data_IF_046722507722
#
_entry.id   IF_046722507722
#
_cell.length_a   1.000
_cell.length_b   1.000
_cell.length_c   1.000
_cell.angle_alpha   90.00
_cell.angle_beta   90.00
_cell.angle_gamma   90.00
#
_symmetry.space_group_name_H-M   'P 1'
#
loop_
_entity.id
_entity.type
_entity.pdbx_description
1 polymer ?
#
# COMPACT_ATOMS: atom_id res chain seq x y z
N UNK A 1 68.76 -33.68 -55.72
CA UNK A 1 69.46 -33.04 -54.66
C UNK A 1 68.49 -32.65 -53.04
N UNK A 2 69.28 -33.60 -52.13
CA UNK A 2 69.12 -32.68 -50.71
C UNK A 2 68.10 -32.67 -50.10
N UNK A 3 66.82 -32.97 -49.44
CA UNK A 3 66.92 -33.91 -48.26
C UNK A 3 66.24 -33.20 -47.02
N UNK A 4 64.97 -33.87 -46.95
CA UNK A 4 64.02 -33.03 -45.51
C UNK A 4 63.55 -34.26 -45.43
N UNK A 5 63.57 -35.18 -44.44
CA UNK A 5 62.40 -36.23 -43.68
C UNK A 5 61.06 -35.56 -43.39
N UNK A 6 60.32 -36.80 -43.27
CA UNK A 6 58.87 -36.48 -42.63
C UNK A 6 58.76 -36.58 -40.94
N UNK A 7 57.83 -35.55 -40.52
CA UNK A 7 57.59 -36.07 -39.22
C UNK A 7 56.29 -36.05 -38.32
N UNK A 8 55.25 -36.62 -38.38
CA UNK A 8 54.06 -37.21 -37.89
C UNK A 8 53.59 -35.81 -37.23
N UNK A 9 52.21 -35.55 -37.84
CA UNK A 9 51.05 -34.73 -36.90
C UNK A 9 49.73 -35.73 -36.73
N UNK A 10 50.07 -37.07 -35.93
CA UNK A 10 49.29 -38.09 -35.05
C UNK A 10 49.40 -38.16 -33.78
N UNK A 11 49.44 -37.14 -33.08
CA UNK A 11 49.50 -36.89 -31.89
C UNK A 11 49.01 -35.77 -31.28
N UNK A 12 47.60 -34.83 -31.50
CA UNK A 12 47.02 -34.06 -30.66
C UNK A 12 45.54 -34.34 -30.60
N UNK A 13 44.87 -35.26 -31.89
CA UNK A 13 43.30 -35.78 -31.02
C UNK A 13 43.29 -37.03 -30.53
N UNK A 14 44.52 -37.54 -29.54
CA UNK A 14 44.45 -38.58 -28.36
C UNK A 14 44.88 -37.81 -27.25
N UNK A 15 45.00 -36.15 -26.72
CA UNK A 15 45.01 -35.70 -25.52
C UNK A 15 44.23 -35.14 -25.21
N UNK A 16 43.02 -34.73 -25.61
CA UNK A 16 41.73 -34.41 -25.51
C UNK A 16 40.88 -35.06 -24.76
N UNK A 17 40.83 -36.92 -25.28
CA UNK A 17 40.18 -37.67 -24.69
C UNK A 17 40.40 -37.92 -23.35
N UNK A 18 41.77 -37.74 -23.27
CA UNK A 18 42.14 -38.80 -22.16
C UNK A 18 41.92 -37.73 -20.82
N UNK A 19 42.41 -36.32 -20.79
CA UNK A 19 41.95 -35.33 -20.07
C UNK A 19 40.07 -35.08 -19.58
N UNK A 20 39.48 -35.40 -20.76
CA UNK A 20 37.67 -35.64 -20.41
C UNK A 20 37.43 -37.09 -19.17
N UNK A 21 38.13 -37.85 -19.73
CA UNK A 21 38.31 -39.38 -18.77
C UNK A 21 38.78 -39.49 -17.74
N UNK A 22 39.74 -38.81 -17.23
CA UNK A 22 40.41 -38.69 -15.68
C UNK A 22 39.78 -37.67 -15.11
N UNK A 23 39.11 -36.33 -15.74
CA UNK A 23 38.35 -35.55 -14.70
C UNK A 23 37.10 -36.20 -14.29
N UNK A 24 36.77 -36.71 -14.85
CA UNK A 24 35.47 -37.88 -14.73
C UNK A 24 35.73 -39.02 -13.64
N UNK A 25 36.78 -39.77 -14.05
CA UNK A 25 37.16 -40.28 -13.45
C UNK A 25 37.79 -39.88 -11.28
N UNK A 26 38.37 -38.86 -11.64
CA UNK A 26 39.08 -37.75 -10.53
C UNK A 26 37.41 -36.92 -9.73
N UNK A 27 36.41 -36.88 -10.58
CA UNK A 27 35.32 -36.45 -9.74
C UNK A 27 34.39 -37.25 -9.33
N UNK A 28 34.20 -38.92 -9.87
CA UNK A 28 33.46 -40.08 -9.40
C UNK A 28 33.81 -41.06 -8.37
N UNK A 29 35.41 -40.85 -7.85
CA UNK A 29 35.87 -41.55 -6.31
C UNK A 29 35.99 -40.51 -5.15
N UNK A 30 34.43 -39.92 -4.41
CA UNK A 30 34.89 -39.69 -3.42
C UNK A 30 33.30 -39.18 -2.60
N UNK A 31 32.08 -39.97 -3.73
CA UNK A 31 30.70 -39.90 -3.33
C UNK A 31 30.26 -40.68 -1.63
N UNK A 32 31.25 -41.30 -1.73
CA UNK A 32 30.66 -42.68 -0.15
C UNK A 32 31.37 -42.38 0.84
N UNK A 33 32.21 -41.41 0.57
CA UNK A 33 33.39 -40.71 2.00
C UNK A 33 33.74 -39.60 2.90
N UNK A 34 32.40 -38.87 2.18
CA UNK A 34 32.88 -37.24 2.33
C UNK A 34 31.00 -37.03 3.57
N UNK A 35 30.41 -38.45 3.90
CA UNK A 35 29.32 -38.79 4.37
C UNK A 35 29.59 -38.88 5.84
N UNK A 36 31.05 -38.30 6.81
CA UNK A 36 30.81 -39.00 7.91
C UNK A 36 31.94 -38.12 8.59
N UNK A 37 31.88 -36.73 8.06
CA UNK A 37 33.06 -35.71 9.00
C UNK A 37 32.14 -34.31 8.71
N UNK A 38 30.99 -33.69 9.68
CA UNK A 38 30.64 -32.45 9.21
C UNK A 38 29.31 -32.66 10.22
N UNK A 39 28.83 -32.00 11.66
CA UNK A 39 28.24 -32.10 12.79
C UNK A 39 26.88 -31.78 12.11
N UNK A 40 26.25 -33.34 12.07
CA UNK A 40 24.32 -33.06 11.34
C UNK A 40 23.30 -32.46 12.50
N UNK A 41 23.25 -31.48 12.00
CA UNK A 41 21.50 -30.91 12.52
C UNK A 41 20.76 -32.06 12.96
N UNK A 42 20.47 -32.35 13.67
CA UNK A 42 19.34 -33.03 14.35
C UNK A 42 18.74 -32.05 14.93
N UNK A 43 17.26 -32.45 14.48
CA UNK A 43 16.44 -31.81 15.13
C UNK A 43 16.23 -32.21 16.73
N UNK A 44 17.15 -31.52 17.36
CA UNK A 44 16.77 -31.18 18.74
C UNK A 44 15.64 -30.31 19.10
N UNK A 45 14.70 -30.99 19.53
CA UNK A 45 13.60 -30.77 20.66
C UNK A 45 14.37 -29.73 21.74
N UNK A 46 14.56 -28.68 21.51
CA UNK A 46 14.88 -27.76 22.56
C UNK A 46 13.94 -27.51 23.88
N UNK A 47 13.11 -28.33 24.48
CA UNK A 47 12.69 -28.29 25.74
C UNK A 47 13.94 -27.55 26.68
N UNK A 48 13.30 -26.03 26.63
CA UNK A 48 14.43 -24.91 27.98
C UNK A 48 13.17 -25.00 28.77
N UNK A 49 13.49 -25.94 29.81
CA UNK A 49 13.12 -25.93 31.55
C UNK A 49 13.31 -24.92 31.73
N UNK A 50 11.99 -23.63 32.10
CA UNK A 50 11.83 -22.15 32.76
C UNK A 50 12.29 -22.95 34.18
N UNK A 51 12.87 -22.19 34.74
CA UNK A 51 13.16 -22.16 36.35
C UNK A 51 12.12 -21.57 36.96
N UNK A 52 11.03 -22.14 37.52
CA UNK A 52 9.61 -21.73 38.12
C UNK A 52 10.14 -21.29 39.69
N UNK A 53 10.50 -20.25 39.60
CA UNK A 53 10.40 -19.43 40.97
C UNK A 53 9.49 -17.88 40.79
N UNK A 54 8.67 -18.17 40.54
CA UNK A 54 7.31 -17.30 41.51
C UNK A 54 6.52 -18.17 42.46
N UNK A 55 6.41 -17.95 43.35
CA UNK A 55 5.55 -17.77 44.56
C UNK A 55 4.39 -17.04 44.58
N UNK A 56 2.96 -17.69 43.47
CA UNK A 56 1.84 -16.99 43.79
C UNK A 56 0.74 -18.35 43.20
N UNK A 57 0.53 -18.84 44.38
CA UNK A 57 -0.94 -19.80 43.97
C UNK A 57 -2.05 -19.09 44.10
N UNK A 58 -2.38 -18.61 42.45
CA UNK A 58 -4.12 -19.00 42.44
C UNK A 58 -4.44 -18.30 40.91
N UNK A 59 -3.59 -18.91 39.81
CA UNK A 59 -4.24 -19.17 38.89
C UNK A 59 -4.44 -20.63 38.03
N UNK A 60 -5.26 -21.05 37.87
CA UNK A 60 -5.07 -22.61 37.43
C UNK A 60 -5.72 -22.54 35.64
N UNK A 61 -4.71 -21.95 34.92
CA UNK A 61 -4.93 -22.44 33.53
C UNK A 61 -4.79 -23.64 32.60
N UNK A 62 -5.65 -24.25 32.49
CA UNK A 62 -5.56 -25.48 31.84
C UNK A 62 -6.20 -25.63 30.58
N UNK A 63 -4.94 -24.17 29.29
CA UNK A 63 -5.49 -24.82 28.10
C UNK A 63 -4.28 -25.56 27.53
N UNK A 64 -4.58 -26.52 27.24
CA UNK A 64 -4.11 -28.05 26.49
C UNK A 64 -4.32 -26.79 25.03
N UNK A 65 -3.38 -26.86 24.40
CA UNK A 65 -2.88 -26.52 22.83
C UNK A 65 -3.79 -27.95 21.76
N UNK A 66 -4.80 -27.85 21.26
CA UNK A 66 -4.90 -28.97 20.23
C UNK A 66 -4.78 -28.26 19.04
N UNK A 67 -3.75 -29.43 18.25
CA UNK A 67 -3.75 -28.62 16.83
C UNK A 67 -5.21 -28.55 15.98
N UNK A 68 -4.98 -27.64 15.23
CA UNK A 68 -6.53 -27.59 14.29
C UNK A 68 -6.62 -28.75 13.38
N UNK A 69 -7.86 -29.96 13.54
CA UNK A 69 -8.13 -30.36 12.33
C UNK A 69 -8.50 -29.94 11.61
N UNK A 70 -8.27 -29.85 10.42
CA UNK A 70 -9.21 -30.03 8.97
C UNK A 70 -10.67 -30.38 9.48
N UNK A 71 -11.80 -29.85 10.04
CA UNK A 71 -13.10 -30.11 9.52
C UNK A 71 -13.01 -30.16 8.49
N UNK A 72 -13.52 -31.27 7.52
CA UNK A 72 -14.09 -30.92 6.00
C UNK A 72 -15.15 -30.39 6.06
N UNK A 73 -15.40 -29.22 6.16
CA UNK A 73 -16.39 -28.30 5.86
C UNK A 73 -17.57 -29.08 4.43
N UNK A 74 -18.11 -29.69 3.97
CA UNK A 74 -18.83 -29.99 3.36
C UNK A 74 -19.28 -29.34 2.27
N UNK A 75 -18.08 -28.40 1.37
CA UNK A 75 -18.46 -27.58 0.44
C UNK A 75 -19.60 -28.21 -0.41
N UNK A 76 -20.50 -28.11 -0.75
CA UNK A 76 -21.64 -27.90 -1.27
C UNK A 76 -21.47 -27.12 -2.48
N UNK A 77 -20.86 -27.81 -3.96
CA UNK A 77 -20.37 -26.99 -5.14
C UNK A 77 -21.56 -25.65 -5.10
N UNK A 78 -21.03 -24.69 -4.61
CA UNK A 78 -21.51 -22.97 -5.81
C UNK A 78 -21.12 -23.33 -6.83
N UNK A 79 -22.02 -23.36 -7.59
CA UNK A 79 -22.20 -22.73 -9.05
C UNK A 79 -20.56 -21.70 -8.95
N UNK A 80 -19.29 -21.74 -9.43
CA UNK A 80 -18.53 -20.98 -9.67
C UNK A 80 -18.88 -19.94 -10.49
N UNK A 81 -19.54 -19.13 -10.26
CA UNK A 81 -20.04 -17.39 -10.76
C UNK A 81 -18.71 -17.41 -11.43
N UNK A 82 -18.97 -17.41 -12.53
CA UNK A 82 -18.35 -16.63 -13.52
C UNK A 82 -17.62 -15.47 -13.08
N UNK A 83 -16.33 -15.23 -13.32
CA UNK A 83 -15.83 -13.77 -12.53
C UNK A 83 -16.28 -12.55 -12.90
N UNK A 84 -16.33 -11.81 -12.07
CA UNK A 84 -17.36 -10.29 -12.61
C UNK A 84 -15.90 -9.82 -13.49
N UNK A 85 -15.86 -9.31 -14.49
CA UNK A 85 -15.17 -8.19 -15.58
C UNK A 85 -15.51 -7.48 -16.03
N UNK A 86 -15.38 -6.34 -16.28
CA UNK A 86 -15.57 -5.28 -16.49
C UNK A 86 -15.36 -5.19 -18.80
N UNK A 87 -16.60 -4.88 -18.77
CA UNK A 87 -16.96 -5.10 -20.31
C UNK A 87 -16.13 -3.97 -21.02
N UNK A 88 -15.39 -4.43 -22.41
CA UNK A 88 -14.76 -3.53 -23.34
C UNK A 88 -15.48 -2.03 -23.30
N UNK A 89 -16.97 -2.28 -23.38
CA UNK A 89 -18.18 -1.31 -23.55
C UNK A 89 -18.00 -0.08 -22.57
N UNK A 90 -17.27 -0.77 -20.94
CA UNK A 90 -17.65 0.26 -20.24
C UNK A 90 -16.30 1.12 -20.33
N UNK A 91 -15.15 0.19 -20.52
CA UNK A 91 -13.50 1.27 -20.88
C UNK A 91 -14.30 1.61 -22.19
N UNK A 92 -14.80 1.55 -22.76
CA UNK A 92 -15.42 2.91 -24.46
C UNK A 92 -15.63 4.07 -23.84
N UNK A 93 -16.55 3.69 -22.62
CA UNK A 93 -17.44 4.55 -22.39
C UNK A 93 -16.39 5.56 -21.66
N UNK A 94 -15.88 5.33 -20.83
CA UNK A 94 -14.86 6.35 -19.70
C UNK A 94 -13.63 6.64 -21.05
N UNK A 95 -13.18 5.97 -22.03
CA UNK A 95 -12.27 6.50 -22.61
C UNK A 95 -13.41 8.21 -23.50
N UNK A 96 -14.73 7.74 -23.96
CA UNK A 96 -15.78 8.90 -24.72
C UNK A 96 -15.79 9.86 -23.71
N UNK A 97 -15.78 9.93 -22.88
CA UNK A 97 -16.08 11.37 -21.55
C UNK A 97 -14.40 11.77 -21.91
N UNK A 98 -13.18 11.11 -21.97
CA UNK A 98 -11.86 11.54 -21.26
C UNK A 98 -11.73 12.21 -22.68
N UNK A 99 -12.09 11.53 -23.98
CA UNK A 99 -12.08 12.56 -25.44
C UNK A 99 -12.80 13.74 -25.48
N UNK A 100 -13.85 13.38 -25.21
CA UNK A 100 -14.45 14.49 -25.25
C UNK A 100 -14.04 15.64 -24.41
N UNK A 101 -13.99 15.55 -23.06
CA UNK A 101 -13.52 16.89 -22.63
C UNK A 101 -11.57 17.02 -23.06
N UNK A 102 -10.77 16.11 -23.46
CA UNK A 102 -9.26 16.62 -24.02
C UNK A 102 -10.08 17.32 -25.41
N UNK A 103 -10.86 17.38 -25.80
CA UNK A 103 -11.19 18.10 -27.21
C UNK A 103 -12.10 19.83 -27.05
N UNK A 104 -12.33 19.62 -26.22
CA UNK A 104 -13.23 21.50 -25.76
C UNK A 104 -12.49 21.98 -25.23
N UNK A 105 -11.31 21.51 -24.48
CA UNK A 105 -10.31 22.34 -23.76
C UNK A 105 -8.85 22.01 -23.80
N UNK A 106 -8.09 22.95 -23.26
CA UNK A 106 -6.85 22.19 -23.34
C UNK A 106 -6.36 21.71 -21.72
N UNK A 107 -6.06 20.63 -21.73
CA UNK A 107 -5.90 20.04 -20.06
C UNK A 107 -4.05 19.88 -20.19
N UNK A 108 -3.85 20.96 -19.14
CA UNK A 108 -2.51 20.90 -19.06
C UNK A 108 -1.95 20.03 -17.73
N UNK A 109 -0.80 19.88 -17.73
CA UNK A 109 -0.11 18.62 -17.18
C UNK A 109 0.72 17.60 -17.77
N UNK A 110 1.20 16.85 -17.00
CA UNK A 110 2.29 15.65 -17.60
C UNK A 110 2.08 14.32 -17.73
N UNK A 111 2.90 13.25 -17.98
CA UNK A 111 2.68 11.96 -17.70
C UNK A 111 4.05 11.46 -17.15
N UNK A 112 4.15 11.49 -15.63
CA UNK A 112 4.92 11.63 -14.51
C UNK A 112 5.75 10.21 -14.72
N UNK A 113 5.01 9.17 -14.78
CA UNK A 113 5.83 7.91 -14.18
C UNK A 113 5.13 6.83 -15.10
N UNK A 114 5.57 6.38 -15.70
CA UNK A 114 4.92 5.07 -16.63
C UNK A 114 5.76 3.43 -15.70
N UNK A 115 4.81 2.49 -15.89
CA UNK A 115 5.11 1.26 -15.90
C UNK A 115 4.87 0.13 -17.17
N UNK A 116 5.40 -0.88 -17.85
CA UNK A 116 4.89 -1.53 -18.57
C UNK A 116 5.23 -2.57 -18.97
N UNK A 117 4.29 -3.44 -19.41
CA UNK A 117 4.63 -5.22 -20.02
C UNK A 117 4.71 -4.84 -21.88
N UNK A 118 5.46 -5.19 -22.28
CA UNK A 118 6.01 -4.66 -23.86
C UNK A 118 5.14 -6.26 -24.43
N UNK A 119 5.45 -7.60 -24.09
CA UNK A 119 4.90 -8.06 -24.25
C UNK A 119 3.45 -8.71 -24.68
N UNK A 120 2.34 -8.30 -23.29
CA UNK A 120 1.49 -8.29 -23.53
C UNK A 120 0.46 -6.63 -24.03
N UNK A 121 1.47 -5.88 -24.36
CA UNK A 121 1.30 -4.46 -25.23
C UNK A 121 0.51 -3.37 -24.03
N UNK A 122 1.16 -3.77 -22.95
CA UNK A 122 0.37 -2.67 -21.79
C UNK A 122 1.21 -1.18 -21.18
N UNK A 123 1.11 -0.20 -21.15
CA UNK A 123 1.27 0.32 -20.38
C UNK A 123 0.55 1.46 -19.43
N UNK A 124 1.14 1.52 -18.03
CA UNK A 124 -0.15 2.11 -17.19
C UNK A 124 0.92 3.26 -16.44
N UNK A 125 0.47 4.42 -16.19
CA UNK A 125 0.78 5.55 -15.82
C UNK A 125 0.38 5.34 -14.12
N UNK A 126 1.37 6.07 -13.18
CA UNK A 126 1.16 5.63 -11.86
C UNK A 126 0.38 7.06 -11.38
N UNK A 127 -0.88 6.64 -10.86
CA UNK A 127 -1.45 7.59 -10.50
C UNK A 127 -1.41 7.51 -8.46
N UNK A 128 -0.90 8.07 -7.38
CA UNK A 128 -0.36 7.63 -6.45
C UNK A 128 -1.75 7.52 -5.55
N UNK A 129 -2.41 6.80 -4.67
CA UNK A 129 -3.42 6.21 -3.62
C UNK A 129 -4.82 6.21 -5.22
N UNK A 130 -4.73 5.81 -5.69
CA UNK A 130 -5.58 5.10 -6.96
C UNK A 130 -5.08 3.15 -7.43
N UNK A 131 -4.98 2.56 -6.21
CA UNK A 131 -4.47 1.43 -6.51
C UNK A 131 -3.06 1.20 -6.75
N UNK A 132 -2.49 2.23 -6.98
CA UNK A 132 -1.09 2.37 -7.13
C UNK A 132 -0.17 1.11 -6.77
N UNK A 133 0.24 0.79 -5.50
CA UNK A 133 0.41 -0.18 -4.69
C UNK A 133 0.50 -1.56 -5.67
N UNK A 134 -0.62 -2.01 -5.71
CA UNK A 134 -1.58 -3.44 -6.51
C UNK A 134 -0.46 -3.31 -8.14
N UNK A 135 -0.85 -2.79 -8.78
CA UNK A 135 -0.25 -2.33 -9.93
C UNK A 135 1.55 -2.07 -9.97
N UNK A 136 1.80 -1.53 -9.36
CA UNK A 136 3.50 -2.01 -9.01
C UNK A 136 3.79 -3.21 -8.63
N UNK A 137 3.32 -3.87 -8.14
CA UNK A 137 3.75 -5.02 -7.95
C UNK A 137 3.39 -5.74 -8.70
N UNK A 138 2.31 -5.96 -9.78
CA UNK A 138 1.96 -6.88 -11.27
C UNK A 138 3.22 -6.49 -12.38
N UNK A 139 3.51 -5.06 -11.96
CA UNK A 139 4.39 -4.56 -13.44
C UNK A 139 5.79 -4.96 -12.65
N UNK A 140 6.02 -4.74 -11.47
CA UNK A 140 7.46 -5.32 -10.94
C UNK A 140 7.73 -6.65 -10.99
N UNK A 141 6.38 -7.74 -10.74
CA UNK A 141 6.58 -9.19 -11.02
C UNK A 141 6.56 -9.47 -12.92
N UNK A 142 6.30 -9.11 -13.59
CA UNK A 142 6.09 -8.89 -14.99
C UNK A 142 7.45 -8.82 -15.20
N UNK A 143 8.16 -7.66 -15.10
CA UNK A 143 9.27 -7.04 -15.13
C UNK A 143 10.38 -7.79 -14.62
N UNK A 144 10.08 -8.74 -13.76
CA UNK A 144 11.40 -9.35 -13.31
C UNK A 144 11.65 -10.81 -14.52
N UNK A 145 13.01 -10.99 -14.18
CA UNK A 145 13.48 -12.27 -15.15
C UNK A 145 13.28 -13.43 -13.87
N UNK A 146 12.70 -13.92 -12.81
CA UNK A 146 12.25 -14.69 -11.53
C UNK A 146 10.86 -14.85 -12.07
N UNK A 147 10.39 -16.26 -12.66
CA UNK A 147 8.91 -16.58 -12.97
C UNK A 147 8.33 -16.97 -11.39
N UNK A 148 9.15 -17.32 -10.42
CA UNK A 148 8.62 -17.47 -9.08
C UNK A 148 7.99 -16.46 -8.71
N UNK A 149 8.79 -15.48 -8.99
CA UNK A 149 8.17 -14.00 -8.41
C UNK A 149 6.87 -13.45 -9.55
N UNK A 150 6.35 -13.87 -9.95
CA UNK A 150 4.90 -13.79 -11.06
C UNK A 150 4.10 -14.34 -10.42
N UNK A 151 4.30 -15.32 -9.47
CA UNK A 151 3.60 -16.63 -8.52
C UNK A 151 3.25 -15.79 -6.74
N UNK A 152 4.53 -14.99 -6.89
CA UNK A 152 4.36 -14.15 -5.85
C UNK A 152 4.21 -12.93 -5.84
N UNK A 153 3.18 -12.46 -6.31
CA UNK A 153 2.89 -10.74 -6.44
C UNK A 153 2.52 -10.18 -5.30
N UNK A 154 1.78 -11.24 -4.61
CA UNK A 154 1.17 -10.74 -2.77
C UNK A 154 2.27 -10.38 -1.83
N UNK A 155 3.19 -11.19 -2.01
CA UNK A 155 4.82 -11.15 -1.33
C UNK A 155 5.54 -10.36 -1.27
N UNK A 156 5.32 -9.59 -2.40
CA UNK A 156 6.26 -8.16 -2.88
C UNK A 156 5.82 -6.89 -1.41
N UNK A 157 7.16 -6.74 -0.92
CA UNK A 157 6.62 -6.10 0.35
C UNK A 157 6.31 -4.17 0.00
N UNK A 158 5.27 -3.64 0.33
CA UNK A 158 5.10 -2.03 -0.21
C UNK A 158 6.16 -1.40 0.12
N UNK A 159 7.52 -1.24 0.55
CA UNK A 159 8.83 -1.18 0.59
C UNK A 159 9.35 -1.29 -0.97
N UNK A 160 9.19 -2.14 -0.91
CA UNK A 160 9.91 -3.08 -2.16
C UNK A 160 9.28 -2.21 -3.14
N UNK A 161 8.33 -2.21 -3.33
CA UNK A 161 7.56 -1.97 -4.65
C UNK A 161 7.31 -0.08 -4.18
N UNK A 162 7.37 -0.01 -3.45
CA UNK A 162 7.71 2.39 -3.29
C UNK A 162 9.30 2.51 -3.65
N UNK A 163 9.91 1.39 -3.47
CA UNK A 163 11.53 1.68 -3.72
C UNK A 163 12.15 2.79 -4.70
N UNK A 164 13.07 3.01 -4.91
CA UNK A 164 13.86 3.80 -5.71
C UNK A 164 14.42 2.91 -6.91
N UNK A 165 14.57 1.74 -6.52
CA UNK A 165 15.58 0.43 -7.24
C UNK A 165 14.10 0.05 -8.52
N UNK A 166 12.64 0.43 -8.31
CA UNK A 166 11.86 -0.07 -9.57
C UNK A 166 12.17 0.56 -10.85
N UNK A 167 11.86 -0.29 -11.50
CA UNK A 167 11.84 0.55 -13.11
C UNK A 167 10.79 0.90 -13.14
N UNK A 168 10.97 2.82 -13.39
CA UNK A 168 10.15 3.49 -13.59
C UNK A 168 10.56 4.21 -14.65
N UNK A 169 9.44 4.79 -15.43
CA UNK A 169 10.27 5.29 -16.87
C UNK A 169 9.79 6.45 -17.15
N UNK A 170 9.84 7.41 -17.16
CA UNK A 170 9.98 8.93 -17.90
C UNK A 170 8.48 9.08 -19.17
N UNK A 171 8.00 8.94 -19.26
CA UNK A 171 7.27 8.62 -20.88
C UNK A 171 7.46 9.99 -21.47
N UNK A 172 7.63 9.25 -22.74
CA UNK A 172 8.25 9.77 -24.11
C UNK A 172 7.04 8.72 -24.99
N UNK A 173 6.24 9.72 -25.98
CA UNK A 173 5.63 9.40 -27.13
C UNK A 173 6.38 8.40 -28.04
N UNK A 174 7.66 8.67 -27.84
CA UNK A 174 8.28 8.00 -29.29
C UNK A 174 8.90 6.94 -28.37
N UNK A 175 9.05 6.26 -27.46
CA UNK A 175 9.52 5.05 -26.46
C UNK A 175 8.26 4.44 -26.24
N UNK A 176 6.71 5.23 -26.12
CA UNK A 176 6.11 4.49 -25.97
C UNK A 176 5.29 4.27 -26.97
N UNK A 177 5.27 4.05 -28.81
CA UNK A 177 4.01 4.15 -29.43
C UNK A 177 3.20 3.54 -29.08
N UNK A 178 1.65 4.56 -29.58
CA UNK A 178 0.39 3.55 -29.40
C UNK A 178 0.37 2.05 -30.18
N UNK A 179 1.31 1.51 -31.13
CA UNK A 179 1.52 0.56 -32.16
C UNK A 179 1.53 -0.51 -31.50
N UNK A 180 2.87 -0.46 -30.35
CA UNK A 180 3.67 -0.99 -29.60
C UNK A 180 2.40 -1.44 -28.14
N UNK A 181 1.81 -0.04 -27.33
CA UNK A 181 0.88 0.17 -26.32
C UNK A 181 -0.48 0.49 -26.60
N UNK A 182 -1.13 -0.67 -27.12
CA UNK A 182 -2.27 0.16 -27.57
C UNK A 182 -3.28 -0.48 -26.25
N UNK A 183 -2.93 -0.31 -25.16
CA UNK A 183 -3.61 -0.58 -23.59
C UNK A 183 -2.45 0.16 -22.90
N UNK A 184 -3.41 1.21 -22.44
CA UNK A 184 -2.99 2.78 -21.97
C UNK A 184 -3.78 2.85 -20.59
N UNK A 185 -3.22 2.36 -19.42
CA UNK A 185 -4.13 2.34 -18.18
C UNK A 185 -3.87 3.11 -17.29
N UNK A 186 -4.87 4.02 -17.10
CA UNK A 186 -4.80 5.04 -15.61
C UNK A 186 -6.00 4.48 -14.81
N UNK A 187 -5.64 4.11 -13.43
CA UNK A 187 -6.20 3.85 -12.27
C UNK A 187 -6.69 4.93 -11.89
N UNK A 188 -8.01 5.61 -11.72
CA UNK A 188 -8.92 6.58 -10.77
C UNK A 188 -9.32 6.47 -10.00
N UNK A 189 -9.78 7.44 -8.87
CA UNK A 189 -9.80 7.55 -7.70
C UNK A 189 -11.08 9.41 -7.70
N UNK A 190 -12.34 8.82 -7.22
CA UNK A 190 -12.86 9.93 -6.62
C UNK A 190 -11.88 11.34 -5.87
N UNK A 191 -11.26 12.42 -6.59
CA UNK A 191 -10.46 13.45 -5.62
C UNK A 191 -10.40 13.70 -4.57
N UNK A 192 -11.38 13.82 -4.05
CA UNK A 192 -11.86 13.48 -2.65
C UNK A 192 -11.54 12.59 -1.45
N UNK A 193 -11.74 11.39 -2.17
CA UNK A 193 -11.22 10.15 -1.40
C UNK A 193 -10.07 9.92 -1.53
N UNK A 194 -9.46 10.43 -2.87
CA UNK A 194 -8.24 10.14 -3.48
C UNK A 194 -7.51 10.90 -2.01
N UNK A 195 -7.79 12.52 -1.66
CA UNK A 195 -7.03 13.71 -0.50
C UNK A 195 -7.09 12.63 0.71
N UNK A 196 -8.01 12.65 1.03
CA UNK A 196 -8.67 12.08 2.51
C UNK A 196 -7.63 10.72 2.47
N UNK A 197 -7.65 9.83 1.75
CA UNK A 197 -6.55 8.68 1.96
C UNK A 197 -5.17 9.03 2.01
N UNK A 198 -4.67 10.35 1.25
CA UNK A 198 -3.20 10.73 1.07
C UNK A 198 -3.19 11.30 2.81
N UNK A 199 -4.17 12.27 3.40
CA UNK A 199 -4.19 12.65 4.50
C UNK A 199 -3.93 11.36 5.80
N UNK A 200 -4.91 10.37 5.54
CA UNK A 200 -4.65 9.03 6.72
C UNK A 200 -3.31 8.32 6.23
N UNK A 201 -2.89 8.21 5.47
CA UNK A 201 -1.73 7.37 4.89
C UNK A 201 -0.39 8.52 5.39
N UNK A 202 -0.61 9.23 4.72
CA UNK A 202 0.98 10.10 4.71
C UNK A 202 1.09 11.21 6.25
N UNK A 203 0.14 11.67 6.61
CA UNK A 203 0.25 13.15 7.52
C UNK A 203 -0.38 12.34 8.85
N UNK A 204 -1.67 11.80 8.84
CA UNK A 204 -2.16 10.98 10.19
C UNK A 204 -1.08 10.00 10.58
N UNK A 205 -1.13 9.31 9.43
CA UNK A 205 0.43 8.04 9.81
C UNK A 205 1.62 8.73 9.48
N UNK A 206 2.68 8.36 10.10
CA UNK A 206 4.07 8.91 10.11
C UNK A 206 4.95 9.07 8.83
N UNK A 207 4.26 8.85 7.56
CA UNK A 207 4.78 8.52 6.76
C UNK A 207 5.82 9.95 6.25
N UNK A 208 4.97 11.15 5.89
CA UNK A 208 5.60 11.82 5.40
C UNK A 208 5.39 12.91 6.43
N UNK A 209 5.87 13.19 7.83
CA UNK A 209 5.99 13.91 9.02
C UNK A 209 7.43 14.45 8.53
N UNK A 210 8.21 14.27 8.40
CA UNK A 210 9.70 14.60 7.84
C UNK A 210 9.84 15.59 6.99
N UNK A 211 9.03 14.73 5.47
CA UNK A 211 9.17 15.34 4.21
C UNK A 211 8.31 16.47 4.21
N UNK A 212 7.12 16.39 4.43
CA UNK A 212 6.02 17.23 4.13
C UNK A 212 5.40 18.20 5.95
N UNK A 213 5.09 17.21 6.25
CA UNK A 213 4.18 18.21 7.69
C UNK A 213 4.91 19.18 8.29
N UNK A 214 6.26 18.55 9.29
CA UNK A 214 7.38 19.73 9.35
C UNK A 214 7.17 20.89 8.81
N UNK A 215 7.05 20.99 7.59
CA UNK A 215 7.52 22.40 6.67
C UNK A 215 5.92 22.91 6.50
N UNK A 216 4.84 22.16 6.49
CA UNK A 216 3.46 22.74 6.45
C UNK A 216 2.80 23.42 8.24
N UNK A 217 3.62 22.59 8.85
CA UNK A 217 3.49 23.58 10.41
C UNK A 217 4.39 24.80 10.53
N UNK A 218 5.21 25.04 10.32
CA UNK A 218 5.79 26.18 10.17
C UNK A 218 5.37 26.96 9.05
N UNK A 219 4.27 26.76 8.10
CA UNK A 219 3.63 28.14 7.15
C UNK A 219 2.33 27.91 7.11
N UNK A 220 1.84 27.40 8.34
CA UNK A 220 0.06 28.03 9.08
C UNK A 220 0.25 29.30 9.55
N UNK A 221 -0.88 29.64 9.27
CA UNK A 221 -1.06 30.96 9.86
C UNK A 221 -0.74 31.20 11.14
N UNK A 222 -0.23 32.10 12.02
CA UNK A 222 -0.40 32.39 13.55
C UNK A 222 -1.65 32.73 14.06
N UNK A 223 -2.88 33.09 13.04
CA UNK A 223 -3.63 33.22 12.87
C UNK A 223 -4.73 31.66 12.60
N UNK A 224 -4.77 31.02 12.98
CA UNK A 224 -5.96 29.76 12.72
C UNK A 224 -6.86 30.16 13.63
N UNK A 225 -7.71 31.57 13.23
CA UNK A 225 -9.20 31.74 13.53
C UNK A 225 -10.07 30.78 12.81
N UNK A 226 -9.35 29.80 11.94
CA UNK A 226 -9.93 28.95 11.20
C UNK A 226 -9.76 27.52 11.86
N UNK A 227 -9.59 27.33 13.11
CA UNK A 227 -10.22 26.38 13.72
C UNK A 227 -12.06 26.15 14.07
N UNK A 228 -12.38 25.73 13.08
CA UNK A 228 -13.59 25.85 13.26
C UNK A 228 -13.98 25.01 14.51
N UNK A 229 -15.53 25.36 14.86
CA UNK A 229 -15.59 24.67 16.40
C UNK A 229 -16.13 23.25 16.18
N UNK A 230 -16.02 23.16 14.65
CA UNK A 230 -16.68 21.55 14.14
C UNK A 230 -15.03 20.42 13.68
N UNK A 231 -13.85 20.94 13.54
CA UNK A 231 -13.55 20.10 13.69
C UNK A 231 -12.85 18.96 14.41
N UNK A 232 -13.64 18.15 14.35
CA UNK A 232 -13.45 16.94 15.15
C UNK A 232 -11.67 16.26 15.70
N UNK A 233 -10.85 16.41 14.37
CA UNK A 233 -9.58 15.92 14.54
C UNK A 233 -8.86 16.48 15.34
N UNK A 234 -8.97 17.95 15.69
CA UNK A 234 -8.58 18.50 16.76
C UNK A 234 -8.76 18.02 18.01
N UNK A 235 -9.78 17.96 18.21
CA UNK A 235 -10.68 16.95 19.86
C UNK A 235 -9.76 15.58 20.11
N UNK A 236 -9.66 15.01 18.71
CA UNK A 236 -9.41 13.49 18.65
C UNK A 236 -7.31 13.44 19.00
N UNK A 237 -7.43 14.56 18.52
CA UNK A 237 -5.78 14.70 19.33
C UNK A 237 -5.53 15.18 20.33
N UNK A 238 -6.23 15.63 20.82
CA UNK A 238 -6.50 16.85 22.40
C UNK A 238 -6.21 15.14 22.85
N UNK A 239 -7.24 14.10 22.89
CA UNK A 239 -7.29 13.07 23.45
C UNK A 239 -6.47 12.10 23.21
N UNK A 240 -6.08 12.17 22.19
CA UNK A 240 -4.69 11.34 22.09
C UNK A 240 -3.24 11.73 22.56
N UNK A 241 -3.46 13.30 22.81
CA UNK A 241 -2.53 13.97 23.63
C UNK A 241 -2.34 13.43 25.12
N UNK A 242 -3.79 13.30 25.69
CA UNK A 242 -3.89 13.38 26.92
C UNK A 242 -3.58 11.47 27.42
N UNK A 243 -3.55 10.98 26.69
CA UNK A 243 -3.81 9.23 26.47
C UNK A 243 -1.94 9.04 26.53
N UNK A 244 -1.52 9.79 25.62
CA UNK A 244 0.23 9.63 25.72
C UNK A 244 0.94 10.55 26.41
N UNK A 245 0.40 11.23 27.48
CA UNK A 245 0.89 12.10 28.36
C UNK A 245 2.20 11.45 28.77
N UNK A 246 3.82 12.14 28.48
CA UNK A 246 5.05 12.06 28.84
C UNK A 246 4.66 12.40 30.27
N UNK A 247 4.76 11.47 31.54
CA UNK A 247 4.75 12.14 33.00
C UNK A 247 6.08 13.39 32.95
N UNK A 248 6.46 13.08 32.25
CA UNK A 248 6.59 14.85 32.10
C UNK A 248 6.48 15.92 31.25
N UNK A 249 6.06 16.78 32.02
CA UNK A 249 5.68 18.44 31.54
C UNK A 249 4.34 18.47 30.99
N UNK A 250 3.55 18.63 31.85
CA UNK A 250 2.35 19.58 31.49
C UNK A 250 2.73 21.19 31.39
N UNK A 251 2.62 21.40 30.15
CA UNK A 251 2.14 22.51 29.80
C UNK A 251 1.97 22.96 28.10
N UNK A 252 0.92 23.50 28.35
CA UNK A 252 -0.41 23.83 26.65
C UNK A 252 0.36 23.58 25.38
N UNK A 253 -0.07 22.49 24.15
CA UNK A 253 -0.09 22.28 23.37
C UNK A 253 0.78 23.01 22.42
N UNK A 254 2.06 23.71 23.21
CA UNK A 254 2.99 24.05 22.38
C UNK A 254 4.23 24.24 23.04
N UNK A 255 4.58 22.74 22.84
CA UNK A 255 5.68 22.45 23.69
C UNK A 255 6.73 22.60 22.29
N UNK A 256 8.00 23.03 22.00
CA UNK A 256 8.62 23.17 20.39
C UNK A 256 9.05 22.23 20.25
N UNK A 257 8.69 20.74 21.45
CA UNK A 257 9.15 19.38 20.80
C UNK A 257 7.75 18.88 20.05
N UNK A 258 6.41 19.43 19.99
CA UNK A 258 5.61 18.65 19.41
C UNK A 258 5.05 19.10 18.29
N UNK A 259 5.67 20.97 18.24
CA UNK A 259 5.68 21.73 16.81
C UNK A 259 7.20 20.89 16.33
N UNK A 260 7.59 20.36 16.15
CA UNK A 260 9.01 19.85 15.83
C UNK A 260 8.40 18.03 14.99
N UNK A 261 7.39 17.65 15.89
CA UNK A 261 7.31 15.96 14.99
C UNK A 261 5.70 16.77 13.98
N UNK A 262 5.17 17.39 13.34
CA UNK A 262 4.25 17.35 12.95
C UNK A 262 2.97 16.96 13.53
N UNK A 263 3.11 15.69 14.55
CA UNK A 263 1.94 14.61 14.59
C UNK A 263 0.66 14.77 14.77
N UNK A 264 0.07 15.93 15.09
CA UNK A 264 -0.86 16.68 15.34
C UNK A 264 -1.85 17.55 14.33
N UNK A 265 -1.28 17.53 12.98
CA UNK A 265 -1.90 18.21 11.72
C UNK A 265 -3.09 17.46 11.69
N UNK A 266 -3.91 18.33 11.54
CA UNK A 266 -5.78 18.39 11.49
C UNK A 266 -5.99 18.03 9.69
N UNK A 267 -7.15 17.67 9.05
CA UNK A 267 -7.31 17.47 7.64
C UNK A 267 -7.02 19.09 6.91
N UNK A 268 -8.00 19.79 8.18
CA UNK A 268 -7.84 21.16 7.79
C UNK A 268 -7.10 22.12 7.73
N UNK A 269 -6.02 21.80 8.77
CA UNK A 269 -4.46 22.59 8.51
C UNK A 269 -3.84 21.96 7.27
N UNK A 270 -4.10 20.49 7.24
CA UNK A 270 -3.35 20.06 5.83
C UNK A 270 -3.77 20.77 4.43
N UNK A 271 -4.97 20.79 4.75
CA UNK A 271 -5.80 21.66 3.76
C UNK A 271 -5.32 22.70 2.99
N UNK A 272 -5.16 23.66 4.72
CA UNK A 272 -4.83 24.75 4.25
C UNK A 272 -3.09 24.99 4.01
N UNK A 273 -2.31 24.67 4.34
CA UNK A 273 -1.04 24.50 4.27
C UNK A 273 -0.21 23.97 2.95
N UNK A 274 -1.06 22.40 3.41
CA UNK A 274 -0.28 21.52 2.07
C UNK A 274 -0.86 21.53 1.01
N UNK A 275 -1.70 21.51 0.59
CA UNK A 275 -2.31 21.33 -0.56
C UNK A 275 -2.11 21.81 -1.94
N UNK A 276 -1.97 23.33 -1.67
CA UNK A 276 -1.25 23.89 -2.86
C UNK A 276 0.56 23.82 -3.19
N UNK A 277 1.11 22.33 -2.44
CA UNK A 277 2.16 22.52 -2.68
C UNK A 277 2.06 21.63 -3.97
N UNK A 278 2.82 21.07 -4.63
CA UNK A 278 3.19 19.77 -5.80
C UNK A 278 3.78 18.98 -5.48
N UNK A 279 2.71 17.58 -4.52
CA UNK A 279 3.19 16.74 -4.03
C UNK A 279 2.19 15.78 -4.72
N UNK A 280 2.91 14.49 -5.49
CA UNK A 280 1.96 13.59 -6.16
C UNK A 280 0.71 12.96 -5.70
N UNK A 281 0.74 12.70 -4.17
CA UNK A 281 -0.47 12.25 -3.42
C UNK A 281 -1.53 12.78 -3.23
N UNK A 282 -1.65 14.39 -3.32
CA UNK A 282 -2.88 15.28 -3.39
C UNK A 282 -2.84 16.29 -4.28
N UNK A 283 -1.57 16.68 -5.72
CA UNK A 283 -1.44 16.70 -7.09
C UNK A 283 -2.80 16.20 -7.63
N UNK A 284 -3.60 16.64 -8.82
CA UNK A 284 -4.74 16.19 -9.42
C UNK A 284 -4.11 15.43 -10.60
N UNK A 285 -4.85 14.15 -10.52
CA UNK A 285 -4.75 13.55 -11.43
C UNK A 285 -3.88 13.73 -12.91
N UNK A 286 -4.83 14.72 -13.67
CA UNK A 286 -4.40 15.33 -14.78
C UNK A 286 -2.88 15.85 -15.18
N UNK A 287 -2.75 16.36 -14.08
CA UNK A 287 -1.48 17.12 -13.78
C UNK A 287 0.17 16.17 -13.52
N UNK A 288 -0.28 14.77 -12.92
CA UNK A 288 0.65 13.62 -12.88
C UNK A 288 0.70 13.05 -14.18
N UNK A 289 -0.77 12.44 -14.34
CA UNK A 289 -1.34 11.69 -15.57
C UNK A 289 -1.96 11.96 -16.31
N UNK A 290 -1.80 13.27 -17.14
CA UNK A 290 -2.56 13.59 -18.22
C UNK A 290 -3.17 12.78 -19.04
N UNK A 291 -4.48 12.59 -19.23
CA UNK A 291 -4.71 11.31 -20.22
C UNK A 291 -4.59 11.90 -21.57
N UNK A 292 -4.88 12.98 -21.97
CA UNK A 292 -5.11 13.71 -23.65
C UNK A 292 -3.41 12.98 -23.98
N UNK A 293 -2.61 13.65 -22.93
CA UNK A 293 -0.82 13.58 -23.34
C UNK A 293 -0.72 12.02 -23.44
N UNK A 294 -1.27 11.15 -22.68
CA UNK A 294 -1.00 9.65 -22.82
C UNK A 294 -2.15 8.92 -23.14
N UNK A 295 -3.20 9.54 -24.11
CA UNK A 295 -3.96 8.82 -24.99
C UNK A 295 -4.62 8.01 -23.91
N UNK A 296 -4.59 7.44 -22.65
CA UNK A 296 -5.35 6.87 -22.31
C UNK A 296 -6.85 6.05 -22.75
N UNK A 297 -6.62 4.37 -23.15
CA UNK A 297 -7.63 3.86 -23.32
C UNK A 297 -8.39 3.02 -22.26
N UNK A 298 -7.46 2.36 -21.17
CA UNK A 298 -8.55 2.11 -20.12
C UNK A 298 -8.26 2.54 -19.16
N UNK A 299 -8.71 3.48 -18.78
CA UNK A 299 -9.69 4.56 -17.49
C UNK A 299 -10.40 3.20 -16.19
N UNK A 300 -9.07 2.31 -15.63
CA UNK A 300 -10.16 2.01 -14.04
C UNK A 300 -10.52 3.16 -13.02
N UNK A 301 -11.88 2.36 -11.96
CA UNK A 301 -11.60 2.93 -11.31
C UNK A 301 -11.37 2.21 -9.94
N UNK A 302 -11.60 3.52 -8.89
CA UNK A 302 -11.26 2.35 -7.49
C UNK A 302 -12.63 1.90 -7.14
N UNK A 303 -13.95 2.17 -7.64
CA UNK A 303 -15.17 1.66 -7.05
C UNK A 303 -15.53 -0.04 -8.10
N UNK A 304 -14.93 -0.02 -9.41
CA UNK A 304 -14.80 -1.15 -9.99
C UNK A 304 -13.70 -1.52 -10.10
N UNK A 305 -12.17 -1.39 -8.86
CA UNK A 305 -11.11 -2.08 -9.39
C UNK A 305 -10.85 -3.42 -9.43
N UNK A 306 -11.66 -4.52 -9.09
CA UNK A 306 -11.40 -5.84 -9.12
C UNK A 306 -11.96 -6.13 -10.14
N UNK A 307 -13.30 -6.01 -10.74
CA UNK A 307 -13.37 -6.34 -11.96
C UNK A 307 -12.42 -5.62 -13.57
N UNK A 308 -12.14 -4.21 -13.38
CA UNK A 308 -11.22 -3.62 -14.34
C UNK A 308 -9.70 -4.21 -13.91
N UNK A 309 -9.31 -4.75 -13.15
CA UNK A 309 -8.23 -5.69 -12.59
C UNK A 309 -8.19 -6.58 -13.54
N UNK A 310 -9.21 -7.93 -13.36
CA UNK A 310 -9.33 -8.56 -13.82
C UNK A 310 -9.05 -8.70 -15.28
N UNK A 311 -10.15 -8.15 -15.72
CA UNK A 311 -9.87 -7.46 -17.88
C UNK A 311 -8.85 -7.51 -18.10
N UNK A 312 -8.29 -6.28 -17.43
CA UNK A 312 -6.16 -5.93 -17.90
C UNK A 312 -5.61 -7.38 -17.40
N UNK A 313 -5.61 -7.71 -15.92
CA UNK A 313 -4.76 -8.76 -15.64
C UNK A 313 -4.81 -9.95 -16.77
N UNK A 314 -5.93 -10.46 -17.33
CA UNK A 314 -6.15 -11.29 -18.56
C UNK A 314 -5.19 -10.98 -19.38
N UNK A 315 -4.98 -9.91 -20.13
CA UNK A 315 -4.23 -9.54 -20.80
C UNK A 315 -2.71 -9.80 -20.81
N UNK A 316 -2.69 -9.94 -19.73
CA UNK A 316 -0.97 -10.51 -18.93
C UNK A 316 -1.02 -12.21 -18.53
N UNK A 317 -2.26 -12.86 -18.92
CA UNK A 317 -2.31 -13.95 -18.63
C UNK A 317 -2.05 -14.06 -16.82
N UNK A 318 -2.52 -13.20 -15.87
CA UNK A 318 -2.56 -12.73 -14.33
C UNK A 318 -3.97 -13.14 -13.97
N UNK A 319 -5.13 -12.98 -14.53
CA UNK A 319 -5.84 -13.15 -14.00
C UNK A 319 -6.54 -13.64 -12.16
N UNK A 320 -5.48 -14.96 -12.16
CA UNK A 320 -5.94 -16.03 -10.90
C UNK A 320 -5.30 -15.18 -9.66
N UNK A 321 -4.45 -14.11 -10.04
CA UNK A 321 -3.90 -13.06 -9.24
C UNK A 321 -5.10 -12.43 -8.52
N UNK A 322 -6.10 -12.32 -8.85
CA UNK A 322 -7.72 -11.86 -8.59
C UNK A 322 -8.30 -12.97 -7.41
N UNK A 323 -8.14 -14.05 -8.16
CA UNK A 323 -8.83 -15.18 -7.13
C UNK A 323 -8.66 -14.98 -5.94
N UNK A 324 -8.01 -14.75 -5.08
CA UNK A 324 -8.06 -14.60 -3.87
C UNK A 324 -8.70 -13.47 -3.21
N UNK A 325 -8.73 -12.63 -4.52
CA UNK A 325 -8.77 -11.07 -3.93
C UNK A 325 -10.79 -10.78 -4.49
N UNK A 326 -11.27 -12.14 -5.17
CA UNK A 326 -12.92 -11.91 -4.68
C UNK A 326 -13.59 -11.40 -4.33
N UNK A 327 -12.90 -11.49 -2.48
CA UNK A 327 -14.10 -11.02 -1.54
C UNK A 327 -13.29 -9.62 -1.04
N UNK A 328 -14.31 -8.67 -1.28
CA UNK A 328 -13.64 -7.31 -0.83
C UNK A 328 -13.08 -7.28 0.55
N UNK A 329 -13.15 -8.53 1.27
CA UNK A 329 -13.06 -8.64 2.71
C UNK A 329 -12.05 -9.28 2.51
N UNK A 330 -11.09 -10.04 1.86
CA UNK A 330 -10.04 -10.66 1.88
C UNK A 330 -8.61 -8.91 1.81
N UNK A 331 -9.73 -8.16 0.56
CA UNK A 331 -8.40 -7.37 -0.18
C UNK A 331 -7.91 -6.40 1.13
N UNK A 332 -9.49 -6.02 1.66
CA UNK A 332 -9.15 -5.40 3.14
C UNK A 332 -8.60 -5.88 4.15
N UNK A 333 -8.36 -6.98 4.11
CA UNK A 333 -7.81 -7.88 5.55
C UNK A 333 -6.22 -7.68 4.77
N UNK A 334 -5.57 -8.09 3.96
CA UNK A 334 -4.39 -7.79 3.09
C UNK A 334 -3.76 -6.35 2.92
N UNK A 335 -5.13 -5.22 3.16
CA UNK A 335 -4.69 -3.95 3.41
C UNK A 335 -4.59 -3.29 4.93
N UNK A 336 -5.50 -4.05 5.90
CA UNK A 336 -5.09 -4.33 7.43
C UNK A 336 -3.45 -4.45 7.46
N UNK A 337 -2.90 -5.53 6.79
CA UNK A 337 -1.86 -6.19 7.38
C UNK A 337 -0.78 -5.52 6.87
N UNK A 338 -0.77 -5.29 5.55
CA UNK A 338 0.49 -4.05 4.95
C UNK A 338 0.32 -3.11 5.88
N UNK A 339 -0.44 -2.28 5.41
CA UNK A 339 -0.46 -0.69 6.64
C UNK A 339 -0.07 -1.00 7.92
N UNK A 340 -0.19 -1.79 8.48
CA UNK A 340 0.04 -2.47 10.01
C UNK A 340 1.77 -2.64 9.80
N UNK A 341 2.25 -3.61 9.32
CA UNK A 341 3.38 -3.62 9.33
C UNK A 341 4.35 -2.92 8.79
N UNK A 342 4.12 -2.33 8.07
CA UNK A 342 5.08 -1.35 7.34
C UNK A 342 4.50 0.29 8.52
N UNK A 343 3.91 0.38 9.17
CA UNK A 343 4.05 1.47 10.45
C UNK A 343 4.44 1.02 11.19
N UNK A 344 4.36 -0.41 11.80
CA UNK A 344 5.23 -0.43 13.03
C UNK A 344 6.64 -1.28 12.70
N UNK A 345 7.21 -1.53 11.43
CA UNK A 345 8.62 -1.26 10.97
C UNK A 345 9.56 -0.17 11.30
N UNK A 346 8.78 0.81 11.44
CA UNK A 346 9.45 2.28 11.85
C UNK A 346 10.13 2.10 13.19
N UNK A 347 10.01 0.60 14.31
CA UNK A 347 11.00 0.17 14.98
C UNK A 347 11.43 -0.79 15.09
N UNK A 348 11.20 -1.50 14.23
CA UNK A 348 12.24 -3.05 13.86
C UNK A 348 13.57 -2.35 13.24
N UNK A 349 13.62 -1.55 12.42
CA UNK A 349 14.79 -1.11 11.88
C UNK A 349 15.66 0.14 12.83
N UNK A 350 16.61 -1.08 13.06
CA UNK A 350 17.71 0.20 14.04
C UNK A 350 18.20 1.40 13.49
N UNK A 351 17.60 1.93 12.21
CA UNK A 351 17.50 3.25 12.17
C UNK A 351 16.22 3.69 11.96
N UNK A 352 15.73 3.81 12.79
CA UNK A 352 14.35 5.06 13.82
C UNK A 352 15.05 6.07 13.21
N UNK A 353 14.89 6.83 12.33
CA UNK A 353 15.78 8.29 11.97
C UNK A 353 15.62 8.79 13.68
N UNK A 354 16.93 9.56 14.21
CA UNK A 354 16.50 10.16 15.38
C UNK A 354 15.22 10.86 15.46
N UNK A 355 14.85 11.68 14.85
CA UNK A 355 13.48 12.30 14.24
C UNK A 355 12.59 11.58 15.09
N UNK A 356 11.79 10.66 14.81
CA UNK A 356 10.73 9.59 15.26
C UNK A 356 10.48 9.61 16.57
N UNK A 357 11.94 9.35 17.46
CA UNK A 357 11.87 8.33 18.75
C UNK A 357 11.31 9.55 19.60
N UNK A 358 11.86 10.82 19.36
CA UNK A 358 10.86 11.80 20.48
C UNK A 358 9.21 11.86 20.05
N UNK A 359 8.97 11.75 18.70
CA UNK A 359 7.67 11.75 18.56
C UNK A 359 6.87 10.64 18.71
N UNK A 360 7.31 9.36 18.54
CA UNK A 360 6.65 8.92 18.02
C UNK A 360 6.57 7.14 19.15
N UNK A 361 5.90 6.63 19.67
CA UNK A 361 5.58 5.28 20.73
C UNK A 361 4.79 4.46 19.98
N UNK A 362 5.27 2.49 20.26
CA UNK A 362 4.67 1.47 19.51
C UNK A 362 2.80 2.12 19.51
N UNK A 363 3.08 2.13 21.14
CA UNK A 363 1.00 1.97 21.48
C UNK A 363 0.14 3.27 21.05
N UNK A 364 1.15 4.93 20.66
CA UNK A 364 0.95 5.41 19.57
C UNK A 364 0.47 5.26 18.14
N UNK A 365 1.04 4.25 17.63
CA UNK A 365 1.34 3.75 16.05
C UNK A 365 0.14 3.05 16.33
N UNK A 366 -0.27 2.13 16.99
CA UNK A 366 -1.19 1.00 17.39
C UNK A 366 -2.81 1.77 17.64
N UNK A 367 -2.43 2.79 18.19
CA UNK A 367 -3.62 3.97 18.59
C UNK A 367 -4.15 4.66 17.04
N UNK A 368 -3.44 4.77 16.42
CA UNK A 368 -3.28 5.56 15.24
C UNK A 368 -3.76 4.69 14.21
N UNK A 369 -3.55 3.49 14.21
CA UNK A 369 -4.00 2.35 13.41
C UNK A 369 -5.27 2.34 13.34
N UNK A 370 -5.57 1.93 14.74
CA UNK A 370 -7.05 2.00 15.18
C UNK A 370 -8.26 2.80 14.12
N UNK A 371 -7.78 4.24 14.31
CA UNK A 371 -8.82 5.22 14.59
C UNK A 371 -8.46 5.01 12.61
N UNK A 372 -7.76 4.86 11.97
CA UNK A 372 -7.52 5.02 10.62
C UNK A 372 -8.50 3.96 9.83
N UNK A 373 -8.37 2.48 10.81
CA UNK A 373 -9.05 1.75 10.27
C UNK A 373 -10.44 1.86 10.54
N UNK A 374 -11.09 2.30 11.59
CA UNK A 374 -12.17 2.71 11.99
C UNK A 374 -12.78 4.03 11.43
N UNK A 375 -11.98 4.50 10.55
CA UNK A 375 -12.47 6.12 9.63
C UNK A 375 -12.53 5.58 8.31
N UNK A 376 -12.24 4.52 7.66
CA UNK A 376 -12.23 3.76 7.08
C UNK A 376 -13.20 2.69 6.59
N UNK A 377 -13.53 2.29 7.90
CA UNK A 377 -15.15 1.37 7.46
C UNK A 377 -14.17 0.06 7.75
N UNK A 378 -13.44 -0.73 8.42
CA UNK A 378 -12.51 -1.12 7.94
C UNK A 378 -12.84 -2.09 9.05
N UNK A 379 -12.81 -1.85 10.18
CA UNK A 379 -13.35 -2.53 12.05
C UNK A 379 -14.55 -2.17 11.99
N UNK A 380 -15.45 -2.66 13.21
CA UNK A 380 -16.65 -2.44 13.87
C UNK A 380 -16.82 -1.00 14.62
N UNK A 381 -17.33 0.16 14.24
CA UNK A 381 -17.41 1.49 15.19
C UNK A 381 -17.86 1.74 16.49
N UNK A 382 -18.58 0.27 16.63
CA UNK A 382 -18.47 0.58 18.60
C UNK A 382 -17.87 -0.16 19.32
N UNK A 383 -16.66 -0.67 18.78
CA UNK A 383 -15.73 -1.30 19.31
C UNK A 383 -14.54 -0.71 19.65
N UNK A 384 -14.31 -0.35 20.77
CA UNK A 384 -12.94 0.61 21.35
C UNK A 384 -11.91 0.02 21.52
N UNK A 385 -10.45 0.45 21.15
CA UNK A 385 -9.35 0.10 21.13
C UNK A 385 -8.96 0.04 22.94
N UNK A 386 -8.36 -1.00 23.09
CA UNK A 386 -7.83 -1.16 24.62
C UNK A 386 -6.32 -1.21 24.46
N UNK A 387 -5.65 0.05 25.41
CA UNK A 387 -4.52 0.08 24.74
C UNK A 387 -4.14 -1.14 26.05
N UNK A 388 -2.73 -1.88 25.67
CA UNK A 388 -2.35 -2.98 26.32
C UNK A 388 -1.42 -1.87 27.38
N UNK A 389 -1.27 -2.77 28.88
CA UNK A 389 -0.28 -2.54 29.42
C UNK A 389 1.05 -3.04 29.04
N UNK A 390 1.03 -3.69 27.87
CA UNK A 390 2.50 -4.34 27.11
C UNK A 390 3.73 -3.41 27.36
N UNK A 391 4.86 -3.99 27.14
CA UNK A 391 6.17 -2.71 27.03
C UNK A 391 6.75 -3.47 25.77
N UNK A 392 7.08 -4.49 25.27
CA UNK A 392 7.52 -5.16 24.22
C UNK A 392 6.90 -4.49 23.01
N UNK A 393 7.58 -4.44 22.05
CA UNK A 393 7.03 -3.69 20.71
C UNK A 393 6.10 -4.77 19.76
N UNK A 394 7.03 -6.31 19.90
CA UNK A 394 6.26 -7.46 19.65
C UNK A 394 4.56 -7.58 19.98
N UNK A 395 5.09 -7.79 21.07
CA UNK A 395 3.91 -8.20 22.02
C UNK A 395 2.55 -7.10 21.96
N UNK A 396 3.17 -5.56 21.39
CA UNK A 396 2.18 -4.72 21.41
C UNK A 396 1.75 -4.91 20.35
N UNK A 397 2.53 -5.25 18.91
CA UNK A 397 1.91 -5.18 17.35
C UNK A 397 0.70 -6.55 17.38
N UNK A 398 1.20 -7.91 18.03
CA UNK A 398 0.46 -8.78 17.88
C UNK A 398 -0.82 -8.75 18.67
N UNK A 399 -0.76 -8.09 20.20
CA UNK A 399 -1.82 -7.50 20.58
C UNK A 399 -3.01 -6.70 19.66
N UNK A 400 -2.54 -5.93 19.10
CA UNK A 400 -2.71 -4.77 18.22
C UNK A 400 -3.95 -5.47 17.32
N UNK A 401 -3.16 -6.63 16.36
CA UNK A 401 -3.44 -7.44 15.44
C UNK A 401 -4.96 -8.26 16.02
N UNK A 402 -4.83 -8.46 17.07
CA UNK A 402 -5.63 -9.72 17.56
C UNK A 402 -6.73 -8.95 18.10
N UNK A 403 -6.52 -7.37 18.60
CA UNK A 403 -8.04 -6.66 18.78
C UNK A 403 -8.53 -6.22 17.20
N UNK A 404 -7.80 -6.00 16.02
CA UNK A 404 -8.26 -5.48 15.08
C UNK A 404 -9.25 -6.15 14.10
N UNK A 405 -8.45 -7.62 14.69
CA UNK A 405 -8.95 -8.98 13.88
C UNK A 405 -10.59 -9.11 14.10
N UNK A 406 -10.73 -8.96 15.63
CA UNK A 406 -11.74 -9.33 16.74
C UNK A 406 -13.07 -8.23 15.99
N UNK A 407 -12.73 -6.97 15.91
CA UNK A 407 -13.48 -5.93 15.63
C UNK A 407 -13.74 -5.57 14.09
N UNK A 408 -13.02 -6.75 13.19
CA UNK A 408 -13.26 -6.73 12.10
C UNK A 408 -14.23 -7.55 12.01
N UNK A 409 -14.13 -8.74 12.89
CA UNK A 409 -15.03 -9.99 12.78
C UNK A 409 -16.57 -9.31 13.27
N UNK A 410 -16.62 -8.55 14.42
CA UNK A 410 -17.77 -7.97 14.76
C UNK A 410 -18.24 -6.88 13.69
N UNK A 411 -17.54 -6.05 13.16
CA UNK A 411 -18.03 -5.13 12.28
C UNK A 411 -18.78 -5.50 11.09
N UNK A 412 -18.16 -7.33 10.21
CA UNK A 412 -18.66 -7.86 8.92
C UNK A 412 -20.02 -8.58 9.65
N UNK A 413 -20.53 -8.55 10.91
CA UNK A 413 -21.87 -8.36 10.78
C UNK A 413 -22.52 -7.44 10.69
N UNK A 414 -22.13 -6.17 10.65
CA UNK A 414 -22.56 -4.81 9.97
C UNK A 414 -22.41 -4.31 9.08
N UNK A 415 -22.53 -4.23 7.83
CA UNK A 415 -21.24 -3.79 6.52
C UNK A 415 -22.18 -2.64 6.52
N UNK A 416 -23.44 -2.48 6.34
CA UNK A 416 -23.90 -1.11 5.99
C UNK A 416 -23.87 0.15 7.18
N UNK A 417 -23.52 -0.62 8.28
CA UNK A 417 -23.02 0.82 9.59
C UNK A 417 -21.97 1.13 9.50
N UNK A 418 -20.48 -0.36 8.93
CA UNK A 418 -19.17 0.26 8.85
C UNK A 418 -18.98 1.00 7.52
N UNK A 419 -19.77 1.32 6.35
CA UNK A 419 -20.36 2.18 5.51
C UNK A 419 -20.52 3.42 5.62
N UNK A 420 -21.67 3.49 6.68
CA UNK A 420 -22.17 4.38 6.90
C UNK A 420 -21.30 5.49 7.64
N UNK A 421 -20.59 4.62 8.75
CA UNK A 421 -19.31 5.19 9.56
C UNK A 421 -18.37 6.32 8.75
N UNK A 422 -17.57 5.07 8.19
CA UNK A 422 -16.73 5.80 7.08
C UNK A 422 -17.46 7.04 5.78
N UNK A 423 -18.29 6.75 5.45
CA UNK A 423 -19.20 7.81 4.78
C UNK A 423 -19.37 9.35 5.88
N UNK A 424 -19.76 9.07 7.07
CA UNK A 424 -19.91 10.04 7.92
C UNK A 424 -18.72 10.87 8.34
N UNK A 425 -17.70 10.07 8.78
CA UNK A 425 -16.28 10.51 8.53
C UNK A 425 -15.82 11.53 7.83
N UNK A 426 -15.89 11.10 6.17
CA UNK A 426 -15.42 11.51 5.31
C UNK A 426 -16.36 13.03 4.95
N UNK A 427 -17.84 12.91 5.38
CA UNK A 427 -18.55 14.10 5.55
C UNK A 427 -17.97 15.58 6.69
N UNK A 428 -17.76 14.71 7.85
CA UNK A 428 -17.03 15.61 8.52
C UNK A 428 -15.64 15.89 8.96
N UNK A 429 -14.71 15.50 7.97
CA UNK A 429 -13.80 15.63 7.52
C UNK A 429 -13.62 17.02 6.28
N UNK A 430 -14.65 16.68 5.16
CA UNK A 430 -14.75 18.14 4.85
C UNK A 430 -15.46 19.44 5.36
N UNK A 431 -16.04 18.77 6.43
CA UNK A 431 -17.07 19.79 6.90
C UNK A 431 -16.14 20.64 7.95
N UNK A 432 -14.71 20.20 8.11
CA UNK A 432 -13.80 20.98 8.88
C UNK A 432 -13.78 22.01 8.22
N UNK A 433 -14.02 22.05 7.10
CA UNK A 433 -13.02 23.13 5.83
C UNK A 433 -13.82 24.45 6.02
N UNK A 434 -13.23 25.34 6.00
CA UNK A 434 -14.04 26.58 5.32
C UNK A 434 -14.82 26.59 4.09
N UNK A 435 -16.27 27.39 4.23
CA UNK A 435 -16.70 26.97 2.87
C UNK A 435 -15.82 27.75 1.02
N UNK A 436 -14.83 28.69 1.88
CA UNK A 436 -13.91 29.15 0.61
C UNK A 436 -12.85 28.27 0.35
N UNK A 437 -12.21 27.72 1.59
CA UNK A 437 -10.81 26.58 1.07
C UNK A 437 -11.74 25.19 0.71
N UNK A 438 -12.88 25.04 1.02
CA UNK A 438 -13.93 24.23 -0.12
C UNK A 438 -14.11 24.24 -1.27
N UNK A 439 -14.23 25.17 -1.87
CA UNK A 439 -14.60 26.06 -3.48
C UNK A 439 -13.08 25.73 -3.81
N UNK A 440 -11.66 26.30 -2.84
CA UNK A 440 -10.73 26.39 -3.72
C UNK A 440 -10.45 25.05 -3.85
N UNK A 441 -10.46 24.32 -2.97
CA UNK A 441 -10.24 22.61 -3.28
C UNK A 441 -11.24 21.88 -4.31
N UNK A 442 -12.42 22.37 -4.35
CA UNK A 442 -13.25 22.07 -5.58
C UNK A 442 -12.38 22.68 -7.72
N UNK A 443 -12.21 23.98 -7.16
CA UNK A 443 -12.00 24.97 -8.48
C UNK A 443 -10.60 23.79 -8.89
N UNK A 444 -9.42 23.00 -7.46
CA UNK A 444 -8.19 22.49 -8.05
C UNK A 444 -8.77 21.58 -8.55
N UNK A 445 -9.54 20.18 -7.96
CA UNK A 445 -9.81 19.50 -8.75
C UNK A 445 -10.87 19.19 -10.12
N UNK A 446 -10.77 20.45 -10.79
CA UNK A 446 -12.78 20.96 -11.30
C UNK A 446 -12.30 19.49 -12.85
N UNK A 447 -10.99 19.87 -13.24
CA UNK A 447 -11.04 19.15 -14.15
C UNK A 447 -11.03 17.59 -14.08
N UNK A 448 -10.35 16.92 -13.13
CA UNK A 448 -10.52 15.46 -12.44
C UNK A 448 -12.07 14.73 -13.04
N UNK A 449 -12.45 16.27 -11.73
CA UNK A 449 -14.03 15.44 -11.90
C UNK A 449 -14.63 15.43 -13.23
N UNK A 450 -14.46 16.25 -13.99
CA UNK A 450 -15.24 16.36 -15.67
C UNK A 450 -14.71 14.91 -16.34
N UNK A 451 -13.04 14.75 -16.29
CA UNK A 451 -12.49 14.05 -17.28
C UNK A 451 -13.39 12.36 -16.38
N UNK A 452 -12.97 12.30 -14.99
CA UNK A 452 -13.27 10.84 -14.94
C UNK A 452 -14.66 10.82 -14.60
N UNK A 453 -15.47 11.59 -14.33
CA UNK A 453 -16.60 11.28 -13.84
C UNK A 453 -17.43 11.22 -12.47
N UNK A 454 -16.98 12.28 -11.68
CA UNK A 454 -17.51 12.61 -10.09
C UNK A 454 -17.61 13.68 -10.12
N UNK A 455 -18.39 14.63 -10.90
CA UNK A 455 -18.76 16.15 -10.51
C UNK A 455 -20.44 15.42 -9.81
N UNK A 456 -20.71 15.08 -9.72
CA UNK A 456 -22.43 14.60 -8.70
C UNK A 456 -21.24 14.10 -7.21
N UNK A 457 -20.47 13.44 -6.89
CA UNK A 457 -19.56 14.03 -5.28
C UNK A 457 -19.39 15.06 -5.40
N UNK A 458 -18.82 15.46 -5.90
CA UNK A 458 -18.54 17.15 -5.69
C UNK A 458 -19.65 18.03 -5.61
N UNK A 459 -21.03 18.19 -5.80
CA UNK A 459 -21.78 18.49 -5.51
C UNK A 459 -22.51 18.33 -4.74
N UNK A 460 -22.48 16.95 -3.81
CA UNK A 460 -23.01 16.46 -2.90
C UNK A 460 -22.50 17.06 -1.99
N UNK A 461 -21.08 16.78 -1.66
CA UNK A 461 -20.45 17.61 -0.57
C UNK A 461 -20.42 19.22 -0.58
N UNK A 462 -20.75 19.64 -1.85
CA UNK A 462 -20.89 20.87 -1.80
C UNK A 462 -22.45 21.63 -0.77
N UNK A 463 -23.39 20.44 -1.26
CA UNK A 463 -24.57 20.94 -0.79
C UNK A 463 -24.52 21.04 0.83
N UNK A 464 -23.64 20.58 1.65
CA UNK A 464 -23.79 20.57 2.94
C UNK A 464 -23.39 22.18 3.15
N UNK A 465 -23.08 23.24 2.39
CA UNK A 465 -22.05 24.70 2.69
C UNK A 465 -22.93 25.40 2.11
N UNK A 466 -24.39 25.24 1.74
CA UNK A 466 -25.20 25.81 1.20
C UNK A 466 -26.70 26.11 2.12
N UNK A 467 -26.40 25.21 3.19
CA UNK A 467 -27.67 25.19 4.19
C UNK A 467 -27.09 26.26 5.59
#
# INVERSE_FOLDING_TARGET
MLTGKPKSTFTVFAMVSVIMVLVIWLCNVNFDRMAQSGPGWKHSSYTKEIPTNSKNPNININMKYEPWQEEHFNVKQQQRKQPNRTSDEEFVKRRRRVNYVCSTGQVSGNVSFVMNDKQAGIIYCSVPKAGCTFWKRVFTAVNSKNDSLRESIRFLSREEVHSQYIQRFQYNSTDFPKKTFPTRLIVTRDPYSRLLSSYLDKIYLPDFWISEVVKMVKTLPNNTSSITSQDFLRNHFNEMANVFKNKSVISRITTAAQSHCGKYMTFSEFAESGFENEEPHWTPIHKICNPCKFLATHISKMETFSADARALLSLMQLETVMDNLDDDNAQIDEEINIISSYNFHHFYRNVTLTFYKPCLFPKEIAYRLWYNFRWRGYIDPDVDYKLPELTDLKDIEEDFMVQVRAARKSGLQNPNKMKATKNEFRKKAFLSLSKAMFEKLSQKYAIDFELFGYTDIRDELYSFYSG
#
